data_IF_510732551573
#
_entry.id   IF_510732551573
#
_cell.length_a   1.000
_cell.length_b   1.000
_cell.length_c   1.000
_cell.angle_alpha   90.00
_cell.angle_beta   90.00
_cell.angle_gamma   90.00
#
_symmetry.space_group_name_H-M   'P 1'
#
loop_
_entity.id
_entity.type
_entity.pdbx_description
1 polymer ?
#
# COMPACT_ATOMS: atom_id res chain seq x y z
N UNK A 1 2.84 -2.07 -6.71
CA UNK A 1 1.84 -0.41 -6.09
C UNK A 1 2.27 0.00 -5.01
N UNK A 2 2.60 0.96 -4.57
CA UNK A 2 2.64 1.38 -3.22
C UNK A 2 1.69 3.23 -3.14
N UNK A 3 0.83 2.96 -2.31
CA UNK A 3 0.02 4.15 -2.48
C UNK A 3 0.65 5.06 -1.46
N UNK A 4 0.49 6.26 -1.48
CA UNK A 4 0.58 7.30 -0.37
C UNK A 4 -0.65 8.55 -0.10
N UNK A 5 -1.53 8.32 0.58
CA UNK A 5 -1.96 9.53 1.04
C UNK A 5 -1.77 11.04 1.20
N UNK A 6 0.15 11.24 1.66
CA UNK A 6 0.52 12.16 2.04
C UNK A 6 0.91 12.52 0.69
N UNK A 7 0.73 13.31 0.11
CA UNK A 7 0.85 14.49 -1.33
C UNK A 7 2.42 14.74 -1.49
N UNK A 8 3.12 15.02 -0.09
CA UNK A 8 4.43 15.31 0.71
C UNK A 8 5.47 13.84 0.71
N UNK A 9 4.69 12.97 0.58
CA UNK A 9 5.91 11.57 0.32
C UNK A 9 6.86 11.63 -0.71
N UNK A 10 8.37 11.82 -0.89
CA UNK A 10 9.37 11.77 -0.79
C UNK A 10 9.29 10.51 -1.76
N UNK A 11 9.12 10.37 -3.05
CA UNK A 11 8.89 8.92 -4.07
C UNK A 11 10.19 8.32 -3.66
N UNK A 12 11.19 9.58 -4.27
CA UNK A 12 12.65 8.90 -4.54
C UNK A 12 13.25 8.07 -2.93
N UNK A 13 12.82 8.45 -1.72
CA UNK A 13 12.73 8.09 -0.78
C UNK A 13 12.96 6.46 -0.54
N UNK A 14 11.11 5.97 -0.84
CA UNK A 14 10.42 4.50 -0.84
C UNK A 14 11.08 3.97 -1.84
N UNK A 15 11.55 4.39 -3.07
CA UNK A 15 12.39 3.73 -4.40
C UNK A 15 13.65 3.37 -3.89
N UNK A 16 14.42 4.52 -2.91
CA UNK A 16 15.77 4.19 -2.86
C UNK A 16 15.64 3.18 -1.59
N UNK A 17 14.76 2.56 -0.82
CA UNK A 17 14.53 1.46 -0.07
C UNK A 17 14.02 0.04 -0.45
N UNK A 18 14.44 0.52 -1.53
CA UNK A 18 13.61 -1.03 -2.54
C UNK A 18 14.50 -1.27 -4.04
N UNK A 19 15.83 -2.09 -3.63
CA UNK A 19 16.50 -2.38 -4.44
C UNK A 19 16.53 -3.53 -5.13
N UNK A 20 14.76 -3.50 -5.48
CA UNK A 20 14.47 -4.91 -6.72
C UNK A 20 14.26 -4.29 -8.01
N UNK A 21 14.57 -5.16 -8.87
CA UNK A 21 14.55 -5.04 -10.16
C UNK A 21 12.75 -4.83 -10.76
N UNK A 22 11.97 -4.57 -10.10
CA UNK A 22 10.49 -4.81 -10.09
C UNK A 22 9.77 -3.23 -10.48
N UNK A 23 8.60 -3.21 -11.65
CA UNK A 23 8.30 -2.13 -12.02
C UNK A 23 7.25 -1.62 -10.33
N UNK A 24 8.21 -0.72 -9.85
CA UNK A 24 7.09 -0.31 -9.28
C UNK A 24 6.96 0.94 -9.73
N UNK A 25 5.09 0.88 -9.12
CA UNK A 25 3.91 1.88 -9.63
C UNK A 25 4.17 2.78 -8.16
N UNK A 26 4.51 3.51 -8.06
CA UNK A 26 3.70 4.75 -6.90
C UNK A 26 2.89 5.60 -6.66
N UNK A 27 1.39 5.83 -6.73
CA UNK A 27 0.68 6.74 -6.11
C UNK A 27 0.82 7.60 -5.20
N UNK A 28 0.36 8.56 -5.35
CA UNK A 28 0.42 9.52 -3.91
C UNK A 28 -0.50 10.73 -4.37
N UNK A 29 -1.38 10.50 -3.48
CA UNK A 29 -2.95 11.59 -3.30
C UNK A 29 -3.55 11.01 -3.33
N UNK A 30 -3.96 10.22 -4.65
CA UNK A 30 -5.21 9.55 -5.22
C UNK A 30 -4.83 8.61 -5.63
N UNK A 31 -5.54 7.28 -5.65
CA UNK A 31 -5.39 6.07 -6.00
C UNK A 31 -6.57 5.53 -7.00
N UNK A 32 -6.30 5.71 -8.35
CA UNK A 32 -7.90 5.79 -9.12
C UNK A 32 -8.48 4.17 -8.98
N UNK A 33 -10.13 4.52 -8.87
CA UNK A 33 -10.56 3.28 -8.50
C UNK A 33 -10.03 1.64 -9.28
N UNK A 34 -9.88 1.80 -10.98
CA UNK A 34 -9.61 0.60 -11.46
C UNK A 34 -8.65 0.18 -10.86
N UNK A 35 -7.41 0.91 -10.21
CA UNK A 35 -6.03 0.40 -9.89
C UNK A 35 -6.31 -0.71 -8.27
N UNK A 36 -7.46 0.20 -7.60
CA UNK A 36 -7.57 -0.32 -6.43
C UNK A 36 -8.54 -1.27 -6.86
N UNK A 37 -9.53 -1.72 -7.51
CA UNK A 37 -10.02 -3.17 -8.14
C UNK A 37 -9.08 -3.87 -8.37
N UNK A 38 -8.13 -3.81 -9.14
CA UNK A 38 -7.24 -4.64 -9.38
C UNK A 38 -6.28 -5.07 -8.39
N UNK A 39 -6.45 -4.70 -7.23
CA UNK A 39 -4.88 -4.62 -6.11
C UNK A 39 -5.71 -6.45 -5.56
N UNK A 40 -4.94 -7.35 -5.13
CA UNK A 40 -5.34 -8.48 -4.35
C UNK A 40 -4.68 -8.70 -2.83
N UNK A 41 -4.38 -7.52 -2.61
CA UNK A 41 -3.93 -7.40 -1.34
C UNK A 41 -3.35 -5.89 -0.67
N UNK A 42 -3.25 -4.99 0.68
CA UNK A 42 -3.30 -4.53 0.44
C UNK A 42 -2.37 -4.36 2.36
N UNK A 43 -1.54 -4.05 2.11
CA UNK A 43 0.15 -3.82 3.29
C UNK A 43 0.04 -2.12 3.57
N UNK A 44 -0.35 -2.34 5.23
CA UNK A 44 -0.69 -0.89 5.69
C UNK A 44 1.04 -1.17 6.05
N UNK A 45 1.59 0.64 5.79
CA UNK A 45 3.16 0.42 6.65
C UNK A 45 2.65 1.04 8.13
N UNK A 46 3.62 1.42 9.11
CA UNK A 46 3.54 0.95 10.58
C UNK A 46 3.51 2.68 10.86
N UNK A 47 2.14 3.30 11.03
CA UNK A 47 1.95 5.04 10.75
C UNK A 47 0.87 5.29 9.61
N UNK A 48 0.21 4.43 8.96
CA UNK A 48 -0.89 4.81 8.44
C UNK A 48 -2.06 4.34 9.02
N UNK A 49 -3.06 5.43 9.43
CA UNK A 49 -4.01 4.98 10.28
C UNK A 49 -4.95 4.34 9.06
N UNK A 50 -5.57 3.28 9.87
CA UNK A 50 -6.99 2.12 9.38
C UNK A 50 -7.80 2.99 8.87
N UNK A 51 -8.07 4.21 9.22
CA UNK A 51 -9.59 5.61 9.32
C UNK A 51 -9.77 6.29 8.63
N UNK A 52 -8.54 5.77 7.29
CA UNK A 52 -8.78 6.56 5.86
C UNK A 52 -9.46 5.99 4.93
N UNK A 53 -9.92 6.53 4.11
CA UNK A 53 -11.27 6.42 3.40
C UNK A 53 -10.63 5.40 2.30
N UNK A 54 -9.40 5.43 1.47
CA UNK A 54 -9.32 4.35 1.01
C UNK A 54 -8.84 3.35 1.51
N UNK A 55 -8.42 3.02 2.98
CA UNK A 55 -8.23 1.89 3.72
C UNK A 55 -9.93 0.85 4.21
N UNK A 56 -10.89 1.94 4.55
CA UNK A 56 -12.48 1.49 4.72
C UNK A 56 -12.90 0.60 3.19
N UNK A 57 -12.56 1.58 1.91
CA UNK A 57 -12.69 1.48 0.87
C UNK A 57 -12.26 -0.12 0.27
N UNK A 58 -10.99 -0.71 1.11
CA UNK A 58 -10.88 -2.06 0.64
C UNK A 58 -11.31 -2.90 1.64
N UNK A 59 -12.00 -2.82 2.67
CA UNK A 59 -12.09 -3.42 3.47
C UNK A 59 -13.56 -3.95 2.98
N UNK A 60 -14.27 -2.72 2.68
CA UNK A 60 -15.70 -2.89 1.94
C UNK A 60 -15.48 -3.88 0.35
N UNK A 61 -14.60 -3.79 -0.35
CA UNK A 61 -14.03 -4.87 -1.38
C UNK A 61 -13.74 -5.92 -0.53
N UNK A 62 -13.23 -6.19 0.48
CA UNK A 62 -13.14 -7.20 0.78
C UNK A 62 -11.54 -7.73 0.30
N UNK A 63 -10.88 -6.76 0.51
CA UNK A 63 -9.34 -7.09 0.21
C UNK A 63 -8.80 -7.39 1.39
N UNK A 64 -7.69 -8.20 1.70
CA UNK A 64 -7.34 -8.58 2.79
C UNK A 64 -6.23 -7.21 3.09
N UNK A 65 -6.18 -6.39 4.05
CA UNK A 65 -5.42 -5.15 4.59
C UNK A 65 -4.57 -6.23 5.32
N UNK A 66 -3.64 -5.91 5.55
CA UNK A 66 -2.58 -6.48 6.59
C UNK A 66 -1.27 -5.47 6.43
N UNK A 67 -1.12 -5.29 8.57
CA UNK A 67 0.23 -4.87 8.58
C UNK A 67 1.79 -5.60 8.08
N UNK A 68 2.95 -4.50 7.98
CA UNK A 68 4.14 -5.21 7.78
C UNK A 68 4.86 -6.15 8.47
N UNK A 69 3.95 -6.09 9.55
CA UNK A 69 4.15 -7.14 10.99
C UNK A 69 3.39 -8.87 10.58
N UNK A 70 2.29 -8.31 9.75
CA UNK A 70 1.07 -9.77 9.56
C UNK A 70 1.91 -10.46 8.40
N UNK A 71 2.54 -9.48 7.26
CA UNK A 71 2.84 -9.83 6.18
C UNK A 71 4.04 -10.63 6.45
N UNK A 72 4.95 -10.29 7.57
CA UNK A 72 6.38 -10.56 7.65
C UNK A 72 6.61 -11.99 8.22
N UNK A 73 4.83 -12.31 9.20
CA UNK A 73 4.87 -13.77 10.15
C UNK A 73 4.24 -14.54 8.70
N UNK A 74 3.35 -14.33 7.77
CA UNK A 74 3.02 -15.04 6.99
C UNK A 74 4.21 -15.50 6.15
N UNK A 75 5.06 -14.65 5.08
CA UNK A 75 5.82 -14.86 4.01
C UNK A 75 7.58 -15.73 4.48
N UNK A 76 7.48 -14.63 5.95
CA UNK A 76 8.79 -15.49 7.16
C UNK A 76 8.50 -17.52 7.20
N UNK A 77 7.55 -17.56 6.69
CA UNK A 77 7.44 -19.32 6.85
C UNK A 77 7.81 -20.22 5.65
#
# INVERSE_FOLDING_TARGET
>A
IIYDGNAKVDKEAVIHKTEGTYRLEVYAGELPKEVQDSLDLVVLSPGVPVDLPIVKNFYEQGLPVWGEVELAYRTGK
#
